data_IF_781247897811
#
_entry.id   IF_781247897811
#
_cell.length_a   1.000
_cell.length_b   1.000
_cell.length_c   1.000
_cell.angle_alpha   90.00
_cell.angle_beta   90.00
_cell.angle_gamma   90.00
#
_symmetry.space_group_name_H-M   'P 1'
#
loop_
_entity.id
_entity.type
_entity.pdbx_description
1 polymer ?
#
# COMPACT_ATOMS: atom_id res chain seq x y z
N UNK A 1 16.01 12.09 -61.21
CA UNK A 1 16.60 13.18 -60.49
C UNK A 1 17.16 12.34 -59.21
N UNK A 2 19.06 12.51 -59.16
CA UNK A 2 19.70 11.73 -58.51
C UNK A 2 19.86 13.00 -56.98
N UNK A 3 19.74 12.32 -55.75
CA UNK A 3 20.65 13.18 -55.15
C UNK A 3 21.32 12.00 -54.20
N UNK A 4 22.41 12.03 -53.96
CA UNK A 4 23.53 11.50 -53.15
C UNK A 4 24.56 12.47 -52.30
N UNK A 5 24.42 11.56 -51.02
CA UNK A 5 25.79 12.22 -50.40
C UNK A 5 24.90 13.14 -49.14
N UNK A 6 25.39 12.94 -47.08
CA UNK A 6 26.54 12.61 -47.36
C UNK A 6 26.52 11.61 -46.23
N UNK A 7 27.35 10.71 -45.58
CA UNK A 7 27.75 10.07 -44.24
C UNK A 7 28.70 10.72 -43.74
N UNK A 8 28.51 11.41 -42.56
CA UNK A 8 29.76 11.18 -41.30
C UNK A 8 29.67 10.67 -40.40
N UNK A 9 30.23 9.88 -39.43
CA UNK A 9 30.42 9.02 -38.79
C UNK A 9 31.38 9.25 -37.29
N UNK A 10 30.94 9.54 -36.40
CA UNK A 10 31.13 10.25 -35.26
C UNK A 10 32.04 8.99 -34.77
N UNK A 11 33.15 8.33 -34.61
CA UNK A 11 33.76 7.12 -33.90
C UNK A 11 34.17 8.17 -32.13
N UNK A 12 33.32 7.76 -31.45
CA UNK A 12 33.71 8.39 -30.25
C UNK A 12 34.65 7.13 -29.50
N UNK A 13 35.67 7.11 -29.66
CA UNK A 13 36.88 5.86 -28.28
C UNK A 13 35.99 5.93 -27.05
N UNK A 14 36.22 4.42 -26.64
CA UNK A 14 35.60 3.99 -24.59
C UNK A 14 37.03 4.74 -23.83
N UNK A 15 37.13 5.26 -23.06
CA UNK A 15 37.92 5.68 -22.02
C UNK A 15 38.18 4.85 -21.42
N UNK A 16 39.01 3.76 -21.24
CA UNK A 16 39.36 2.57 -19.83
C UNK A 16 39.87 3.79 -18.74
N UNK A 17 38.95 3.26 -18.00
CA UNK A 17 39.41 3.61 -16.51
C UNK A 17 39.85 2.26 -15.39
N UNK A 18 41.22 2.03 -15.61
CA UNK A 18 41.89 1.58 -15.05
C UNK A 18 41.31 0.90 -13.25
N UNK A 19 40.93 0.09 -12.83
CA UNK A 19 40.86 -0.44 -11.62
C UNK A 19 42.11 -0.34 -10.91
N UNK A 20 42.48 0.30 -10.16
CA UNK A 20 43.41 0.00 -8.71
C UNK A 20 42.51 -0.62 -8.19
N UNK A 21 42.88 -2.05 -7.59
CA UNK A 21 42.75 -3.14 -6.58
C UNK A 21 43.84 -2.59 -5.74
N UNK A 22 43.71 -2.00 -4.45
CA UNK A 22 44.68 -2.23 -3.14
C UNK A 22 44.69 -3.42 -2.23
N UNK A 23 45.35 -4.85 -2.55
CA UNK A 23 45.52 -5.73 -2.31
C UNK A 23 45.39 -5.57 -0.29
N UNK A 24 44.92 -5.65 0.39
CA UNK A 24 45.21 -6.20 2.23
C UNK A 24 45.27 -7.47 2.28
N UNK A 25 45.94 -8.36 2.84
CA UNK A 25 46.12 -9.55 3.42
C UNK A 25 45.65 -9.17 4.93
N UNK A 26 45.24 -10.70 5.47
CA UNK A 26 44.68 -10.80 6.98
C UNK A 26 45.64 -10.69 8.14
N UNK A 27 45.27 -10.02 8.50
CA UNK A 27 45.41 -9.44 10.19
C UNK A 27 44.89 -10.13 10.90
N UNK A 28 44.89 -11.89 11.59
CA UNK A 28 44.35 -12.39 12.34
C UNK A 28 44.40 -11.61 13.78
N UNK A 29 43.72 -11.34 14.59
CA UNK A 29 43.66 -10.77 15.84
C UNK A 29 42.26 -11.37 16.49
N UNK A 30 43.06 -12.65 17.71
CA UNK A 30 42.28 -13.04 18.63
C UNK A 30 41.39 -11.84 19.25
N UNK A 31 40.30 -11.83 19.43
CA UNK A 31 39.70 -11.18 20.21
C UNK A 31 39.03 -12.05 21.81
N UNK A 32 39.41 -11.95 23.05
CA UNK A 32 39.07 -12.73 24.22
C UNK A 32 37.91 -12.26 24.21
N UNK A 33 37.12 -13.11 24.84
CA UNK A 33 35.49 -13.11 25.74
C UNK A 33 34.53 -12.15 25.44
N UNK A 34 34.09 -12.79 24.86
CA UNK A 34 32.63 -12.03 24.74
C UNK A 34 31.43 -12.20 26.03
N UNK A 35 30.90 -11.23 27.09
CA UNK A 35 29.85 -11.69 28.09
C UNK A 35 28.72 -11.97 28.14
N UNK A 36 28.03 -12.93 28.81
CA UNK A 36 27.31 -13.59 28.24
C UNK A 36 26.13 -12.70 27.97
N UNK A 37 25.34 -13.17 26.85
CA UNK A 37 23.90 -13.33 26.39
C UNK A 37 23.14 -13.12 27.57
N UNK A 38 22.41 -12.20 28.04
CA UNK A 38 21.88 -11.71 28.94
C UNK A 38 20.25 -11.79 28.26
N UNK A 39 19.89 -12.67 28.22
CA UNK A 39 18.44 -13.44 27.68
C UNK A 39 17.39 -12.02 28.05
N UNK A 40 16.64 -11.57 27.26
CA UNK A 40 15.75 -11.10 27.25
C UNK A 40 14.84 -10.81 28.69
N UNK A 41 15.62 -10.56 29.69
CA UNK A 41 14.26 -10.30 31.15
C UNK A 41 12.90 -9.15 30.50
N UNK A 42 12.83 -8.94 29.67
CA UNK A 42 11.86 -7.82 28.46
C UNK A 42 10.51 -8.96 28.61
N UNK A 43 11.28 -9.93 28.30
CA UNK A 43 9.79 -11.24 28.28
C UNK A 43 8.83 -11.37 29.50
N UNK A 44 9.27 -11.43 30.26
CA UNK A 44 8.81 -11.67 31.62
C UNK A 44 8.24 -10.67 32.34
N UNK A 45 8.41 -9.64 32.09
CA UNK A 45 7.84 -8.54 32.56
C UNK A 45 6.41 -7.95 31.50
N UNK A 46 7.03 -8.58 30.10
CA UNK A 46 6.11 -8.23 29.29
C UNK A 46 4.61 -9.66 30.05
N UNK A 47 4.84 -10.68 29.77
CA UNK A 47 4.02 -11.70 30.19
C UNK A 47 3.19 -11.39 31.53
N UNK A 48 3.61 -10.83 32.74
CA UNK A 48 3.16 -10.28 34.03
C UNK A 48 2.29 -9.50 34.16
N UNK A 49 2.64 -8.46 33.24
CA UNK A 49 1.93 -6.98 32.52
C UNK A 49 0.45 -7.21 31.99
N UNK A 50 0.95 -8.54 31.16
CA UNK A 50 0.00 -9.18 30.71
C UNK A 50 -1.24 -9.46 31.07
N UNK A 51 -0.32 -10.44 32.52
CA UNK A 51 -1.85 -11.23 32.96
C UNK A 51 -2.58 -10.86 34.11
N UNK A 52 -2.17 -9.12 34.24
CA UNK A 52 -2.47 -8.35 35.12
C UNK A 52 -3.56 -7.80 34.41
N UNK A 53 -3.12 -7.03 33.65
CA UNK A 53 -4.40 -6.37 32.34
C UNK A 53 -5.04 -7.40 31.74
N UNK A 54 -5.00 -8.42 31.11
CA UNK A 54 -5.62 -9.33 30.98
C UNK A 54 -7.16 -9.35 31.96
N UNK A 55 -6.87 -9.44 33.13
CA UNK A 55 -7.84 -9.77 34.15
C UNK A 55 -8.49 -8.65 34.43
N UNK A 56 -7.85 -7.29 34.45
CA UNK A 56 -8.89 -6.07 34.64
C UNK A 56 -9.92 -5.94 33.07
N UNK A 57 -9.24 -6.03 31.86
CA UNK A 57 -10.42 -6.34 30.59
C UNK A 57 -11.13 -7.08 30.75
N UNK A 58 -11.42 -8.26 31.54
CA UNK A 58 -12.11 -9.55 31.32
C UNK A 58 -12.97 -9.15 32.81
N UNK A 59 -13.01 -7.66 33.44
CA UNK A 59 -14.09 -7.30 34.10
C UNK A 59 -14.75 -6.18 33.28
N UNK A 60 -14.19 -6.08 32.16
CA UNK A 60 -15.14 -4.56 31.44
C UNK A 60 -16.37 -5.05 30.85
N UNK A 61 -17.09 -3.98 30.38
CA UNK A 61 -18.11 -4.51 29.06
C UNK A 61 -17.54 -4.87 28.17
N UNK A 62 -18.50 -5.51 27.72
CA UNK A 62 -18.54 -6.13 25.90
C UNK A 62 -17.74 -5.10 25.22
N UNK A 63 -18.56 -4.33 25.20
CA UNK A 63 -18.77 -2.58 24.37
C UNK A 63 -17.02 -2.16 24.34
N UNK A 64 -16.44 -1.80 25.79
CA UNK A 64 -15.24 -1.24 25.68
C UNK A 64 -14.29 -2.37 25.18
N UNK A 65 -14.50 -3.75 25.62
CA UNK A 65 -13.94 -4.74 25.10
C UNK A 65 -13.07 -4.89 23.25
N UNK A 66 -14.32 -4.77 22.73
CA UNK A 66 -14.40 -4.54 21.45
C UNK A 66 -13.92 -2.92 20.91
N UNK A 67 -14.35 -2.45 21.61
CA UNK A 67 -13.55 -0.91 21.24
C UNK A 67 -11.78 -0.65 21.46
N UNK A 68 -11.16 -1.25 22.53
CA UNK A 68 -9.98 -1.41 22.87
C UNK A 68 -9.01 -2.03 21.78
N UNK A 69 -9.42 -3.50 21.36
CA UNK A 69 -9.38 -4.71 20.18
C UNK A 69 -9.72 -3.70 18.97
N UNK A 70 -9.93 -2.76 18.29
CA UNK A 70 -10.07 -2.31 17.52
C UNK A 70 -9.07 -1.36 17.35
N UNK A 71 -8.15 -1.02 18.42
CA UNK A 71 -7.11 -0.65 18.37
C UNK A 71 -5.61 -1.13 18.45
N UNK A 72 -5.87 -2.37 18.70
CA UNK A 72 -4.95 -3.59 18.84
C UNK A 72 -4.47 -4.35 16.89
N UNK A 73 -2.98 -4.24 17.27
CA UNK A 73 -2.37 -4.95 15.72
C UNK A 73 -3.03 -6.64 15.94
N UNK A 74 -3.08 -7.19 15.05
CA UNK A 74 -3.38 -8.19 14.55
C UNK A 74 -2.94 -9.40 15.49
N UNK A 75 -1.91 -9.12 15.92
CA UNK A 75 -1.16 -10.02 16.61
C UNK A 75 -1.40 -9.99 18.40
N UNK A 76 -1.48 -8.62 18.73
CA UNK A 76 -1.88 -8.49 19.69
C UNK A 76 -3.02 -9.02 20.31
N UNK A 77 -4.41 -8.63 19.27
CA UNK A 77 -5.72 -8.91 19.32
C UNK A 77 -5.65 -10.69 19.74
N UNK A 78 -4.76 -11.39 18.76
CA UNK A 78 -4.70 -12.73 19.61
C UNK A 78 -3.99 -13.29 20.31
N UNK A 79 -2.70 -12.63 20.72
CA UNK A 79 -2.20 -12.47 22.36
C UNK A 79 -3.08 -12.46 23.44
N UNK A 80 -4.08 -11.47 23.13
CA UNK A 80 -4.95 -10.89 23.88
C UNK A 80 -6.16 -11.77 24.32
N UNK A 81 -6.46 -12.65 23.16
CA UNK A 81 -7.71 -13.83 23.11
C UNK A 81 -7.07 -15.02 23.22
N UNK A 82 -6.04 -15.51 23.71
CA UNK A 82 -4.99 -16.32 24.08
C UNK A 82 -4.87 -16.80 26.04
N UNK A 83 -5.25 -14.96 26.35
CA UNK A 83 -5.40 -14.90 27.78
C UNK A 83 -6.24 -15.83 28.62
N UNK A 84 -7.14 -15.46 28.12
CA UNK A 84 -8.81 -16.38 29.06
C UNK A 84 -9.40 -16.67 27.56
N UNK A 85 -10.81 -18.11 28.44
CA UNK A 85 -11.58 -18.04 27.43
C UNK A 85 -12.76 -17.29 26.93
N UNK A 86 -12.51 -16.20 28.41
CA UNK A 86 -14.19 -15.10 28.35
C UNK A 86 -13.40 -14.38 27.48
N UNK A 87 -12.32 -13.81 27.47
CA UNK A 87 -11.69 -12.44 26.23
C UNK A 87 -11.73 -13.17 25.11
N UNK A 88 -11.64 -14.63 24.99
CA UNK A 88 -11.33 -15.21 23.89
C UNK A 88 -13.39 -15.40 23.06
N UNK A 89 -13.94 -15.16 24.00
CA UNK A 89 -15.63 -15.45 23.51
C UNK A 89 -15.95 -13.72 23.17
N UNK A 90 -15.26 -13.10 24.18
CA UNK A 90 -15.81 -11.81 23.68
C UNK A 90 -14.97 -11.15 22.18
N UNK A 91 -13.73 -11.71 22.00
CA UNK A 91 -13.05 -11.22 20.71
C UNK A 91 -12.77 -12.57 19.68
N UNK A 92 -14.07 -12.98 19.53
CA UNK A 92 -14.12 -13.99 18.66
C UNK A 92 -14.10 -13.49 17.09
N UNK A 93 -14.70 -12.21 17.09
CA UNK A 93 -14.64 -11.88 15.66
C UNK A 93 -13.23 -11.18 15.28
N UNK A 94 -12.95 -10.40 16.57
CA UNK A 94 -11.70 -9.98 16.23
C UNK A 94 -10.62 -10.58 16.03
N UNK A 95 -10.25 -11.93 16.97
CA UNK A 95 -9.85 -12.93 16.56
C UNK A 95 -9.79 -13.24 15.24
N UNK A 96 -11.24 -13.82 14.38
CA UNK A 96 -11.17 -14.07 12.88
C UNK A 96 -10.96 -13.40 12.03
N UNK A 97 -11.10 -11.99 12.56
CA UNK A 97 -10.48 -10.96 11.33
C UNK A 97 -9.04 -10.75 11.65
N UNK A 98 -8.14 -10.58 12.90
CA UNK A 98 -6.85 -11.47 13.01
C UNK A 98 -6.01 -12.10 11.78
N UNK A 99 -6.88 -13.24 12.14
CA UNK A 99 -5.90 -13.98 11.96
C UNK A 99 -5.92 -13.81 10.53
N UNK A 100 -7.14 -13.76 9.71
CA UNK A 100 -7.11 -13.49 8.03
C UNK A 100 -6.17 -12.27 7.67
N UNK A 101 -5.99 -11.56 8.62
CA UNK A 101 -5.27 -10.32 8.16
C UNK A 101 -4.14 -10.89 8.52
N UNK A 102 -3.02 -11.67 9.22
CA UNK A 102 -2.24 -12.21 8.98
C UNK A 102 -1.36 -13.19 8.50
N UNK A 103 -3.19 -14.06 7.69
CA UNK A 103 -2.91 -14.71 6.12
C UNK A 103 -2.88 -14.26 4.77
N UNK A 104 -3.57 -12.71 5.41
CA UNK A 104 -3.15 -11.67 3.89
C UNK A 104 -2.25 -11.34 3.86
N UNK A 105 -1.03 -11.11 4.48
CA UNK A 105 0.22 -10.51 5.04
C UNK A 105 0.96 -11.84 4.55
N UNK A 106 0.96 -13.04 5.39
CA UNK A 106 1.51 -14.15 4.50
C UNK A 106 1.04 -15.19 3.23
N UNK A 107 0.66 -13.92 1.99
CA UNK A 107 0.56 -14.52 0.90
C UNK A 107 1.62 -14.67 0.32
N UNK A 108 1.66 -15.96 -0.17
CA UNK A 108 3.15 -15.69 -0.66
C UNK A 108 2.95 -16.44 -2.58
N UNK A 109 1.99 -17.35 -2.56
CA UNK A 109 1.51 -17.44 -4.03
C UNK A 109 0.13 -17.20 -4.49
N UNK A 110 -0.03 -16.90 -5.89
CA UNK A 110 -1.62 -16.63 -6.36
C UNK A 110 -2.87 -17.54 -5.62
N UNK A 111 -2.46 -19.10 -5.16
CA UNK A 111 -3.11 -19.94 -5.12
C UNK A 111 -3.84 -19.60 -3.73
N UNK A 112 -3.00 -18.77 -2.62
CA UNK A 112 -3.69 -18.84 -0.96
C UNK A 112 -4.81 -17.26 -1.26
N UNK A 113 -4.33 -17.05 -2.71
CA UNK A 113 -5.48 -15.90 -2.85
C UNK A 113 -7.11 -16.25 -2.36
N UNK A 114 -7.42 -16.89 -3.29
CA UNK A 114 -9.06 -17.12 -3.18
C UNK A 114 -9.59 -17.73 -1.75
N UNK A 115 -8.95 -18.91 -1.21
CA UNK A 115 -8.79 -18.99 0.48
C UNK A 115 -8.89 -18.12 1.15
N UNK A 116 -8.14 -16.84 1.21
CA UNK A 116 -8.08 -15.55 1.86
C UNK A 116 -9.36 -14.89 1.46
N UNK A 117 -9.27 -14.67 0.36
CA UNK A 117 -10.66 -14.05 -0.19
C UNK A 117 -12.25 -14.35 0.67
N UNK A 118 -12.38 -15.78 0.15
CA UNK A 118 -13.67 -16.54 0.80
C UNK A 118 -13.36 -16.41 2.21
N UNK A 119 -12.19 -16.27 3.44
CA UNK A 119 -12.50 -16.14 4.27
C UNK A 119 -12.63 -14.58 5.09
N UNK A 120 -12.62 -13.85 4.05
CA UNK A 120 -12.96 -12.72 4.33
C UNK A 120 -14.25 -11.95 4.34
N UNK A 121 -14.64 -12.46 3.69
CA UNK A 121 -16.20 -12.69 3.25
C UNK A 121 -17.37 -13.56 4.51
N UNK A 122 -16.53 -14.10 5.49
CA UNK A 122 -16.91 -14.96 6.71
C UNK A 122 -16.88 -14.18 7.58
N UNK A 123 -16.10 -12.38 7.95
CA UNK A 123 -16.21 -11.75 8.82
C UNK A 123 -17.31 -10.42 8.25
N UNK A 124 -17.81 -9.74 9.36
CA UNK A 124 -18.44 -8.53 8.95
C UNK A 124 -17.68 -7.45 8.18
N UNK A 125 -18.36 -6.70 7.31
CA UNK A 125 -17.69 -6.00 6.76
C UNK A 125 -17.25 -4.86 7.45
N UNK A 126 -17.12 -4.19 8.63
CA UNK A 126 -16.11 -3.72 9.58
C UNK A 126 -15.06 -3.99 9.57
N UNK A 127 -14.56 -5.35 9.37
CA UNK A 127 -13.21 -6.05 9.80
C UNK A 127 -12.43 -6.62 8.79
N UNK A 128 -12.84 -6.29 7.56
CA UNK A 128 -12.32 -6.35 6.63
C UNK A 128 -11.56 -5.64 6.28
N UNK A 129 -11.41 -4.47 6.25
CA UNK A 129 -10.65 -3.10 6.08
C UNK A 129 -8.64 -3.45 6.02
N UNK A 130 -8.54 -3.84 7.06
CA UNK A 130 -7.09 -4.38 7.40
C UNK A 130 -6.35 -5.35 6.90
N UNK A 131 -7.35 -6.36 6.26
CA UNK A 131 -7.22 -7.71 5.69
C UNK A 131 -7.15 -7.39 4.11
N UNK A 132 -8.04 -6.39 3.76
CA UNK A 132 -7.80 -6.18 2.24
C UNK A 132 -6.94 -5.24 1.96
N UNK A 133 -6.45 -4.30 2.65
CA UNK A 133 -4.95 -3.53 2.93
C UNK A 133 -3.52 -4.67 2.62
N UNK A 134 -3.53 -5.38 3.58
CA UNK A 134 -2.76 -6.40 3.76
C UNK A 134 -2.91 -7.55 2.28
N UNK A 135 -3.67 -7.82 1.56
CA UNK A 135 -3.76 -8.17 0.47
C UNK A 135 -3.20 -7.23 -0.73
N UNK A 136 -3.55 -5.76 -0.92
CA UNK A 136 -3.04 -5.20 -1.49
C UNK A 136 -1.34 -4.93 -1.26
N UNK A 137 -0.68 -4.92 0.30
CA UNK A 137 0.56 -4.81 0.31
C UNK A 137 1.42 -6.22 -0.61
N UNK A 138 0.32 -7.21 0.11
CA UNK A 138 1.53 -8.78 -0.22
C UNK A 138 0.99 -8.88 -1.88
N UNK A 139 0.48 -8.68 -2.13
CA UNK A 139 -0.08 -8.80 -3.58
C UNK A 139 1.58 -8.22 -4.89
N UNK A 140 2.11 -7.38 -4.25
CA UNK A 140 3.53 -6.59 -4.69
C UNK A 140 4.82 -7.96 -4.30
N UNK A 141 4.51 -8.59 -3.65
CA UNK A 141 5.27 -9.54 -3.73
C UNK A 141 4.99 -11.10 -3.60
N UNK A 142 3.98 -10.95 -4.56
CA UNK A 142 3.75 -12.15 -5.61
C UNK A 142 4.85 -12.16 -6.99
N UNK A 143 4.95 -13.13 -7.78
CA UNK A 143 5.92 -13.17 -8.75
C UNK A 143 4.88 -12.18 -9.85
N UNK A 144 5.94 -11.55 -10.69
CA UNK A 144 5.11 -10.65 -11.43
C UNK A 144 3.95 -10.71 -12.27
N UNK A 145 3.87 -11.87 -12.91
CA UNK A 145 2.94 -12.56 -13.40
C UNK A 145 0.97 -13.01 -13.42
N UNK A 146 1.79 -12.76 -11.84
CA UNK A 146 0.22 -13.05 -10.98
C UNK A 146 -0.70 -11.93 -10.35
N UNK A 147 0.53 -10.62 -9.94
CA UNK A 147 0.60 -9.65 -9.18
C UNK A 147 -1.24 -9.29 -9.81
N UNK A 148 -1.04 -9.11 -11.66
CA UNK A 148 -2.69 -8.70 -12.42
C UNK A 148 -3.81 -9.05 -11.98
N UNK A 149 -3.63 -10.36 -11.78
CA UNK A 149 -4.40 -11.25 -11.58
C UNK A 149 -5.07 -11.17 -10.22
N UNK A 150 -4.05 -11.35 -8.84
CA UNK A 150 -4.29 -10.49 -7.60
C UNK A 150 -4.72 -9.77 -7.25
N UNK A 151 -4.25 -8.77 -7.70
CA UNK A 151 -4.81 -7.53 -8.09
C UNK A 151 -6.40 -7.11 -8.68
N UNK A 152 -6.65 -7.90 -9.31
CA UNK A 152 -7.91 -7.63 -10.20
C UNK A 152 -9.03 -8.66 -8.94
N UNK A 153 -8.95 -10.10 -8.62
CA UNK A 153 -9.24 -10.78 -7.79
C UNK A 153 -9.76 -9.60 -6.45
N UNK A 154 -8.82 -8.60 -6.17
CA UNK A 154 -8.86 -8.35 -4.54
C UNK A 154 -10.12 -6.94 -4.98
N UNK A 155 -10.00 -6.59 -6.11
CA UNK A 155 -9.85 -5.05 -6.41
C UNK A 155 -11.98 -5.88 -6.59
N UNK A 156 -12.23 -6.53 -7.36
CA UNK A 156 -13.31 -7.33 -6.96
C UNK A 156 -14.04 -7.53 -5.46
N UNK A 157 -13.40 -8.45 -5.22
CA UNK A 157 -13.78 -8.43 -3.18
C UNK A 157 -13.96 -6.89 -2.76
N UNK A 158 -13.52 -6.19 -3.08
CA UNK A 158 -13.34 -4.87 -2.66
C UNK A 158 -14.56 -4.45 -2.69
N UNK A 159 -15.42 -4.97 -3.31
CA UNK A 159 -16.87 -4.58 -4.04
C UNK A 159 -17.77 -4.84 -3.14
N UNK A 160 -17.74 -5.55 -2.36
CA UNK A 160 -18.32 -6.04 -0.97
C UNK A 160 -18.48 -5.36 0.27
N UNK A 161 -17.17 -4.26 0.30
CA UNK A 161 -16.91 -3.31 1.74
C UNK A 161 -17.94 -1.96 1.00
N UNK A 162 -18.34 -1.89 2.43
CA UNK A 162 -19.06 0.06 2.41
C UNK A 162 -17.72 1.07 2.15
N UNK A 163 -18.58 1.87 1.72
CA UNK A 163 -17.26 3.06 1.25
C UNK A 163 -16.57 3.42 2.48
N UNK A 164 -17.33 3.41 3.79
CA UNK A 164 -15.93 4.13 4.60
C UNK A 164 -14.81 3.00 4.96
N UNK A 165 -14.86 1.79 4.49
CA UNK A 165 -14.12 0.63 5.21
C UNK A 165 -12.84 -0.02 3.72
N UNK A 166 -13.30 0.76 2.44
CA UNK A 166 -12.72 0.87 1.41
C UNK A 166 -11.58 2.13 1.18
N UNK A 167 -11.65 2.99 2.09
CA UNK A 167 -10.77 3.82 1.34
C UNK A 167 -9.45 3.13 1.93
N UNK A 168 -8.88 2.76 3.12
CA UNK A 168 -7.39 2.52 3.28
C UNK A 168 -6.78 1.08 2.03
N UNK A 169 -7.96 0.13 1.41
CA UNK A 169 -7.89 -0.61 0.94
C UNK A 169 -7.35 0.21 -0.44
N UNK A 170 -8.12 0.95 -0.90
CA UNK A 170 -8.12 1.40 -2.33
C UNK A 170 -6.80 2.32 -1.88
N UNK A 171 -6.20 2.86 -1.39
CA UNK A 171 -4.61 3.70 -0.96
C UNK A 171 -3.84 2.83 -1.03
N UNK A 172 -4.03 1.71 -0.34
CA UNK A 172 -3.16 0.70 -0.32
C UNK A 172 -2.66 -0.03 -2.14
N UNK A 173 -3.89 -0.39 -2.62
CA UNK A 173 -4.22 -0.71 -3.99
C UNK A 173 -3.06 0.18 -4.70
N UNK A 174 -3.71 1.78 -4.76
CA UNK A 174 -3.02 2.80 -5.90
C UNK A 174 -1.76 2.81 -5.46
N UNK A 175 -1.06 2.71 -4.01
CA UNK A 175 0.96 2.29 -4.18
C UNK A 175 1.26 1.04 -4.58
N UNK A 176 0.13 0.21 -5.14
CA UNK A 176 0.54 -0.87 -6.06
C UNK A 176 0.62 -0.80 -7.27
N UNK A 177 0.37 -0.06 -7.56
CA UNK A 177 0.24 0.16 -9.42
C UNK A 177 1.52 0.17 -9.72
N UNK A 178 2.33 0.91 -9.50
CA UNK A 178 4.01 0.53 -10.03
C UNK A 178 4.82 -0.50 -9.42
N UNK A 179 4.24 -1.88 -8.85
CA UNK A 179 4.23 -3.28 -8.77
C UNK A 179 4.32 -4.08 -10.10
N UNK A 180 3.14 -3.66 -10.59
CA UNK A 180 3.01 -4.64 -11.90
C UNK A 180 3.69 -4.15 -12.82
N UNK A 181 3.33 -5.35 -14.57
CA UNK A 181 3.80 -4.89 -15.64
C UNK A 181 3.29 -3.24 -16.39
N UNK A 182 3.95 -2.88 -16.98
CA UNK A 182 4.15 -1.81 -17.62
C UNK A 182 2.27 -1.63 -18.25
N UNK A 183 2.55 -2.43 -19.19
CA UNK A 183 1.07 -3.18 -19.67
C UNK A 183 0.02 -3.43 -19.37
N UNK A 184 -0.31 -3.60 -17.82
CA UNK A 184 -1.51 -3.69 -16.59
C UNK A 184 -1.75 -2.27 -15.89
N UNK A 185 -0.83 -1.09 -15.77
CA UNK A 185 -0.56 -0.80 -14.88
C UNK A 185 -1.84 0.59 -14.93
N UNK A 186 -2.08 1.08 -16.67
CA UNK A 186 -3.33 1.62 -16.87
C UNK A 186 -4.57 1.06 -16.70
N UNK A 187 -5.12 -0.19 -16.54
CA UNK A 187 -6.22 -1.13 -16.10
C UNK A 187 -6.66 -1.15 -14.98
N UNK A 188 -5.23 -1.27 -14.06
CA UNK A 188 -5.36 -0.76 -13.20
C UNK A 188 -5.76 0.15 -12.25
N UNK A 189 -4.92 1.26 -12.79
CA UNK A 189 -5.65 2.39 -12.34
C UNK A 189 -6.83 3.19 -12.37
N UNK A 190 -7.03 2.69 -13.91
CA UNK A 190 -8.55 2.47 -14.40
C UNK A 190 -10.04 1.96 -13.27
N UNK A 191 -9.78 0.98 -12.87
CA UNK A 191 -10.28 0.15 -12.12
C UNK A 191 -10.55 1.44 -10.54
N UNK A 192 -9.46 1.63 -10.23
CA UNK A 192 -9.22 1.53 -8.71
C UNK A 192 -9.84 3.36 -8.95
N UNK A 193 -9.55 3.89 -9.67
CA UNK A 193 -10.44 5.50 -10.44
C UNK A 193 -12.08 4.95 -10.31
N UNK A 194 -12.26 4.10 -10.93
CA UNK A 194 -14.08 3.55 -11.13
C UNK A 194 -14.49 3.56 -9.74
N UNK A 195 -13.77 2.69 -8.93
CA UNK A 195 -13.97 2.51 -7.70
C UNK A 195 -13.74 3.64 -6.91
N UNK A 196 -13.03 4.63 -6.89
CA UNK A 196 -13.60 5.81 -6.49
C UNK A 196 -14.70 6.74 -6.86
N UNK A 197 -14.87 6.75 -7.65
CA UNK A 197 -15.77 7.55 -8.54
C UNK A 197 -17.47 7.32 -8.16
N UNK A 198 -17.59 5.87 -7.58
CA UNK A 198 -18.48 5.00 -7.43
C UNK A 198 -19.25 5.69 -5.93
N UNK A 199 -18.03 5.56 -5.36
CA UNK A 199 -18.00 5.38 -3.62
C UNK A 199 -17.74 6.66 -3.26
N UNK A 200 -16.87 7.34 -3.39
CA UNK A 200 -16.37 8.93 -2.21
C UNK A 200 -16.48 9.81 -3.07
N UNK A 201 -17.36 10.50 -3.45
CA UNK A 201 -17.47 11.47 -3.89
C UNK A 201 -16.97 12.97 -2.22
N UNK A 202 -16.77 12.63 -1.05
CA UNK A 202 -15.99 13.05 0.01
C UNK A 202 -15.04 12.85 0.44
N UNK A 203 -14.89 11.40 0.14
CA UNK A 203 -13.70 11.20 1.28
C UNK A 203 -12.41 10.38 0.64
N UNK A 204 -12.28 10.63 -0.57
CA UNK A 204 -11.60 10.07 -2.06
C UNK A 204 -10.07 10.98 -1.61
N UNK A 205 -9.93 12.24 -1.04
CA UNK A 205 -8.50 12.76 -1.44
C UNK A 205 -7.18 11.81 -0.99
N UNK A 206 -7.34 11.04 0.62
CA UNK A 206 -5.91 10.26 0.69
C UNK A 206 -5.67 9.71 -0.69
N UNK A 207 -7.03 8.29 -0.94
CA UNK A 207 -6.49 7.37 -2.01
C UNK A 207 -5.98 8.40 -3.30
N UNK A 208 -6.65 9.21 -3.38
CA UNK A 208 -6.08 10.07 -4.81
C UNK A 208 -4.80 10.71 -4.37
N UNK A 209 -4.52 10.96 -3.56
CA UNK A 209 -3.14 11.29 -2.99
C UNK A 209 -1.48 9.94 -3.74
N UNK A 210 -2.26 9.27 -3.44
CA UNK A 210 -1.79 7.93 -3.74
C UNK A 210 -2.08 7.68 -4.92
N UNK A 211 -3.07 8.43 -5.49
CA UNK A 211 -3.22 7.56 -7.66
C UNK A 211 -2.05 8.46 -8.19
N UNK A 212 -2.29 9.93 -7.56
CA UNK A 212 -1.45 11.11 -8.15
C UNK A 212 0.18 10.11 -8.36
N UNK A 213 0.67 10.00 -7.58
CA UNK A 213 2.23 9.30 -7.29
C UNK A 213 2.05 8.39 -8.74
N UNK A 214 1.22 7.77 -8.81
CA UNK A 214 1.14 6.40 -10.00
C UNK A 214 0.74 6.54 -11.23
N UNK A 215 0.58 7.86 -11.50
CA UNK A 215 0.94 9.07 -12.65
C UNK A 215 2.10 8.61 -13.61
N UNK A 216 2.95 9.10 -12.91
CA UNK A 216 4.35 8.96 -13.49
C UNK A 216 4.46 7.53 -14.06
N UNK A 217 4.10 6.44 -13.54
CA UNK A 217 4.45 5.38 -13.73
C UNK A 217 3.82 4.36 -14.52
N UNK A 218 2.63 5.13 -15.25
CA UNK A 218 1.62 4.85 -16.58
C UNK A 218 2.53 4.72 -17.68
N UNK A 219 2.14 4.28 -19.05
CA UNK A 219 2.56 4.47 -20.26
C UNK A 219 2.46 5.99 -20.47
N UNK A 220 3.49 6.15 -21.50
CA UNK A 220 3.55 7.69 -21.96
C UNK A 220 2.34 8.10 -22.34
N UNK A 221 1.43 7.41 -23.03
CA UNK A 221 0.30 7.89 -23.79
C UNK A 221 -0.87 8.22 -23.01
N UNK A 222 -0.81 7.33 -21.37
CA UNK A 222 -2.23 6.97 -21.05
C UNK A 222 -1.83 8.22 -19.68
N UNK A 223 -0.79 8.96 -19.02
CA UNK A 223 -0.66 9.50 -18.37
C UNK A 223 -1.52 10.95 -18.25
N UNK A 224 -1.83 11.66 -19.55
CA UNK A 224 -2.78 13.04 -19.64
C UNK A 224 -4.15 12.39 -19.38
N UNK A 225 -4.66 11.65 -19.85
CA UNK A 225 -5.75 11.09 -19.43
C UNK A 225 -6.41 10.42 -17.72
N UNK A 226 -4.62 10.12 -17.44
CA UNK A 226 -5.18 9.53 -15.80
C UNK A 226 -4.98 11.04 -15.01
N UNK A 227 -4.50 12.22 -15.43
CA UNK A 227 -4.21 13.02 -14.68
C UNK A 227 -5.68 14.07 -15.09
N UNK A 228 -5.96 14.25 -15.95
CA UNK A 228 -7.37 14.31 -16.45
C UNK A 228 -8.31 14.50 -15.10
N UNK A 229 -8.67 12.79 -15.20
CA UNK A 229 -9.80 11.49 -14.44
C UNK A 229 -9.71 12.14 -12.79
N UNK A 230 -8.40 12.15 -12.08
CA UNK A 230 -7.45 12.34 -10.81
C UNK A 230 -7.90 14.29 -10.48
N UNK A 231 -7.47 15.14 -11.41
CA UNK A 231 -8.44 16.48 -11.37
C UNK A 231 -9.82 17.08 -11.09
N UNK A 232 -10.24 15.98 -12.19
CA UNK A 232 -11.89 16.29 -12.38
C UNK A 232 -12.48 15.41 -10.93
N UNK A 233 -12.18 14.43 -10.33
CA UNK A 233 -12.10 13.97 -9.23
C UNK A 233 -12.07 14.59 -8.05
N UNK A 234 -10.65 15.04 -7.72
CA UNK A 234 -10.33 16.23 -6.64
C UNK A 234 -11.03 17.29 -6.62
N UNK A 235 -11.53 17.91 -7.60
CA UNK A 235 -12.23 19.41 -8.16
C UNK A 235 -13.58 19.49 -7.77
N UNK A 236 -14.26 18.12 -7.45
CA UNK A 236 -15.77 17.67 -6.92
C UNK A 236 -15.43 17.81 -5.51
N UNK A 237 -14.51 17.38 -4.98
CA UNK A 237 -14.12 17.10 -3.33
C UNK A 237 -14.32 18.61 -2.73
N UNK A 238 -15.07 18.76 -1.60
CA UNK A 238 -14.97 19.49 -0.57
C UNK A 238 -13.84 20.47 -0.36
N UNK A 239 -13.53 21.53 -0.26
CA UNK A 239 -12.07 21.86 0.48
C UNK A 239 -11.85 21.58 1.46
N UNK A 240 -10.80 20.72 1.81
CA UNK A 240 -10.36 19.96 2.95
C UNK A 240 -9.04 20.10 3.17
N UNK A 241 -8.14 20.15 4.31
CA UNK A 241 -6.97 19.89 3.90
C UNK A 241 -6.62 18.80 3.30
N UNK A 242 -6.72 17.63 3.21
CA UNK A 242 -6.63 16.09 2.60
C UNK A 242 -6.30 16.77 0.76
N UNK A 243 -7.40 17.46 0.54
CA UNK A 243 -7.76 18.07 -1.05
C UNK A 243 -6.67 19.07 -1.44
N UNK A 244 -6.49 19.88 -0.29
CA UNK A 244 -5.23 20.92 -0.21
C UNK A 244 -3.60 19.87 -0.63
N UNK A 245 -2.98 18.83 0.18
CA UNK A 245 -2.21 17.98 -0.24
C UNK A 245 -2.25 17.72 -1.60
N UNK A 246 -3.55 17.11 -1.68
CA UNK A 246 -3.72 16.28 -3.34
C UNK A 246 -2.98 17.12 -4.36
N UNK A 247 -3.78 18.58 -4.43
CA UNK A 247 -3.57 19.20 -4.84
C UNK A 247 -2.39 19.59 -5.62
N UNK A 248 -1.94 19.78 -4.01
CA UNK A 248 -0.17 19.77 -4.44
C UNK A 248 0.57 19.14 -5.19
N UNK A 249 0.09 17.58 -4.43
CA UNK A 249 0.93 16.63 -5.50
C UNK A 249 0.62 16.99 -6.92
N UNK A 250 -0.73 17.08 -7.26
CA UNK A 250 -1.33 17.06 -8.48
C UNK A 250 -0.47 18.14 -9.42
N UNK A 251 -0.04 18.96 -8.74
CA UNK A 251 1.06 20.10 -9.20
C UNK A 251 2.52 19.86 -9.54
N UNK A 252 2.75 18.70 -8.74
CA UNK A 252 3.86 17.97 -9.00
C UNK A 252 4.15 17.04 -10.16
N UNK A 253 3.12 16.33 -10.26
CA UNK A 253 2.54 15.74 -11.37
C UNK A 253 2.68 16.09 -12.55
N UNK A 254 2.28 17.13 -12.72
CA UNK A 254 1.81 18.28 -13.82
C UNK A 254 2.91 18.32 -14.67
N UNK A 255 4.37 18.52 -13.92
CA UNK A 255 5.80 18.53 -14.28
C UNK A 255 6.77 17.35 -14.93
N UNK A 256 5.42 16.35 -14.80
CA UNK A 256 6.33 14.82 -14.87
C UNK A 256 5.84 14.05 -16.41
N UNK A 257 4.30 14.44 -16.55
CA UNK A 257 3.80 14.56 -17.87
C UNK A 257 4.25 14.95 -19.23
N UNK A 258 3.78 14.04 -19.93
CA UNK A 258 4.81 14.51 -21.74
C UNK A 258 4.91 16.26 -21.99
N UNK A 259 5.97 16.51 -22.71
CA UNK A 259 6.34 18.23 -22.71
C UNK A 259 4.68 18.84 -23.32
N UNK A 260 4.09 17.79 -24.28
CA UNK A 260 3.06 18.90 -24.68
C UNK A 260 1.49 19.55 -23.44
N UNK A 261 1.83 18.33 -22.55
CA UNK A 261 0.51 18.89 -21.53
C UNK A 261 1.11 19.50 -20.74
N UNK A 262 2.15 19.91 -20.10
CA UNK A 262 2.93 20.38 -18.99
C UNK A 262 2.44 21.75 -18.39
N UNK A 263 2.57 22.68 -19.43
CA UNK A 263 1.58 23.88 -19.34
C UNK A 263 0.07 23.71 -19.00
N UNK A 264 -0.63 23.45 -19.52
CA UNK A 264 -1.91 23.46 -19.12
C UNK A 264 -2.43 22.39 -18.15
N UNK A 265 -1.89 21.64 -17.95
CA UNK A 265 -2.31 20.84 -16.67
C UNK A 265 -1.69 21.74 -15.60
N UNK A 266 -0.85 22.13 -15.37
CA UNK A 266 0.09 23.17 -14.48
C UNK A 266 -1.11 24.25 -14.17
N UNK A 267 -1.78 25.29 -15.25
CA UNK A 267 -2.05 26.38 -15.07
C UNK A 267 -3.89 25.69 -14.90
N UNK A 268 -4.10 24.70 -15.25
CA UNK A 268 -5.63 24.25 -15.05
C UNK A 268 -5.56 23.86 -13.31
N UNK A 269 -4.67 23.38 -12.54
CA UNK A 269 -4.29 22.89 -11.15
C UNK A 269 -4.30 24.50 -10.71
N UNK A 270 -3.22 25.05 -10.93
CA UNK A 270 -3.27 26.87 -10.62
C UNK A 270 -4.42 27.31 -10.23
N UNK A 271 -5.28 27.84 -11.53
CA UNK A 271 -6.51 28.10 -11.53
C UNK A 271 -7.51 27.26 -10.55
N UNK A 272 -7.89 26.19 -10.30
CA UNK A 272 -8.92 25.59 -9.78
C UNK A 272 -8.19 25.59 -8.45
N UNK A 273 -7.28 25.43 -7.80
CA UNK A 273 -6.85 25.59 -6.26
C UNK A 273 -6.54 26.56 -5.61
N UNK A 274 -5.81 27.35 -6.42
CA UNK A 274 -5.26 28.73 -5.52
C UNK A 274 -6.04 29.85 -5.21
N UNK A 275 -7.51 29.79 -6.28
CA UNK A 275 -8.23 30.60 -6.00
C UNK A 275 -9.33 30.88 -4.35
#
# INVERSE_FOLDING_TARGET
MLNPRLSDTFSVRPRELRRETPSLSPHQAQSPGAPGTLRSSTGLLSALEKTTVARELQNLPREDIHEIASFLEPKDVLALASTSKKLQTHLSIHEDAARITQRAAGLRTIEDLPGTLAALERIPPQHRSAAMSSIAYSTRRLAVPDRTIALSQALDALDSLSAPYAIAPLTAFGSSISSLLISDRAMAFDRIISALEVRFAERASEPLANLIDSIADLPEADQPGAFDRVFNLLAQQPATPGRETAAGMLLRASSLLPAAHRTTAYSQVVDKFRG
#
